data_IF_841450059456
#
_entry.id   IF_841450059456
#
_cell.length_a   1.000
_cell.length_b   1.000
_cell.length_c   1.000
_cell.angle_alpha   90.00
_cell.angle_beta   90.00
_cell.angle_gamma   90.00
#
_symmetry.space_group_name_H-M   'P 1'
#
loop_
_entity.id
_entity.type
_entity.pdbx_description
1 polymer ?
#
# COMPACT_ATOMS: atom_id res chain seq x y z
N UNK A 1 -20.74 -7.80 40.73
CA UNK A 1 -19.85 -8.37 40.10
C UNK A 1 -19.15 -7.31 39.44
N UNK A 2 -17.58 -7.07 39.47
CA UNK A 2 -16.84 -6.59 38.47
C UNK A 2 -15.85 -6.93 37.82
N UNK A 3 -15.54 -7.81 36.81
CA UNK A 3 -14.20 -8.81 36.08
C UNK A 3 -14.15 -7.33 35.95
N UNK A 4 -12.32 -6.72 36.41
CA UNK A 4 -11.22 -5.99 35.89
C UNK A 4 -10.32 -6.91 34.69
N UNK A 5 -10.52 -6.09 33.11
CA UNK A 5 -9.74 -6.59 32.26
C UNK A 5 -8.49 -6.41 32.67
N UNK A 6 -7.89 -8.07 33.18
CA UNK A 6 -6.06 -8.05 33.63
C UNK A 6 -5.34 -8.11 32.18
N UNK A 7 -4.73 -6.81 31.89
CA UNK A 7 -3.47 -6.48 31.49
C UNK A 7 -2.90 -7.10 30.12
N UNK A 8 -3.27 -6.40 28.75
CA UNK A 8 -2.58 -6.48 27.77
C UNK A 8 -1.33 -5.45 27.93
N UNK A 9 -0.22 -6.25 29.12
CA UNK A 9 0.93 -6.03 29.60
C UNK A 9 2.47 -5.29 28.76
N UNK A 10 2.38 -4.53 29.97
CA UNK A 10 3.55 -3.51 29.69
C UNK A 10 5.07 -3.85 29.42
N UNK A 11 4.93 -5.77 29.76
CA UNK A 11 6.26 -6.18 28.71
C UNK A 11 6.30 -6.62 27.52
N UNK A 12 5.22 -6.32 26.77
CA UNK A 12 5.37 -6.41 25.25
C UNK A 12 5.95 -4.90 24.44
N UNK A 13 4.99 -3.99 25.31
CA UNK A 13 5.95 -2.77 24.91
C UNK A 13 6.96 -2.42 25.07
N UNK A 14 7.56 -2.75 26.39
CA UNK A 14 8.94 -2.61 26.15
C UNK A 14 10.00 -3.60 25.53
N UNK A 15 9.48 -4.80 25.41
CA UNK A 15 10.58 -5.67 24.13
C UNK A 15 10.63 -5.08 22.73
N UNK A 16 9.17 -4.20 22.48
CA UNK A 16 8.73 -3.83 21.17
C UNK A 16 10.01 -2.67 21.10
N UNK A 17 9.99 -1.86 21.90
CA UNK A 17 10.58 -1.04 22.43
C UNK A 17 11.99 -0.94 22.02
N UNK A 18 12.74 -2.07 23.05
CA UNK A 18 13.99 -2.14 22.88
C UNK A 18 13.92 -2.82 21.58
N UNK A 19 13.68 -3.30 21.01
CA UNK A 19 14.16 -3.85 19.42
C UNK A 19 13.70 -2.82 18.32
N UNK A 20 13.31 -1.57 18.90
CA UNK A 20 13.20 -0.82 18.00
C UNK A 20 14.66 0.14 18.08
N UNK A 21 15.22 0.48 19.76
CA UNK A 21 16.09 0.84 19.82
C UNK A 21 17.79 -0.19 18.72
N UNK A 22 17.23 -1.27 18.95
CA UNK A 22 18.65 -2.22 18.81
C UNK A 22 18.57 -2.16 17.24
N UNK A 23 17.35 -1.85 16.59
CA UNK A 23 17.54 -1.75 14.84
C UNK A 23 18.20 -0.35 14.38
N UNK A 24 18.21 0.76 15.53
CA UNK A 24 17.93 1.64 14.97
C UNK A 24 19.80 1.88 15.27
N UNK A 25 19.83 1.24 16.34
CA UNK A 25 21.85 1.06 16.65
C UNK A 25 22.15 0.60 15.24
N UNK A 26 21.61 -0.60 15.06
CA UNK A 26 22.27 -1.79 13.91
C UNK A 26 22.66 -0.33 12.40
N UNK A 27 21.17 0.07 11.99
CA UNK A 27 21.44 0.91 11.25
C UNK A 27 22.57 1.94 10.73
N UNK A 28 22.61 2.53 12.27
CA UNK A 28 23.43 3.46 12.35
C UNK A 28 24.87 2.69 12.01
N UNK A 29 25.69 1.88 12.68
CA UNK A 29 26.72 0.82 12.60
C UNK A 29 26.78 0.71 10.80
N UNK A 30 25.57 -0.04 10.23
CA UNK A 30 26.06 -0.25 8.90
C UNK A 30 26.28 0.90 7.91
N UNK A 31 25.67 2.42 8.24
CA UNK A 31 25.86 3.69 7.79
C UNK A 31 27.42 4.18 8.04
N UNK A 32 27.79 3.84 9.13
CA UNK A 32 29.09 3.72 9.36
C UNK A 32 30.24 3.01 8.66
N UNK A 33 29.80 1.74 8.36
CA UNK A 33 30.50 0.98 8.35
C UNK A 33 31.00 -0.06 8.94
N UNK A 34 30.67 -0.31 10.34
CA UNK A 34 30.76 -0.96 11.53
C UNK A 34 30.43 -2.18 11.39
N UNK A 35 29.46 -2.77 10.62
CA UNK A 35 28.28 -3.50 10.79
C UNK A 35 28.36 -4.06 8.90
N UNK A 36 28.42 -5.32 8.80
CA UNK A 36 28.21 -5.72 7.56
C UNK A 36 26.22 -5.88 7.70
N UNK A 37 25.86 -4.86 6.27
CA UNK A 37 24.15 -5.08 6.28
C UNK A 37 24.34 -6.32 4.98
N UNK A 38 23.03 -7.03 4.98
CA UNK A 38 22.44 -7.55 4.32
C UNK A 38 21.71 -6.86 2.80
N UNK A 39 22.80 -7.40 1.85
CA UNK A 39 21.69 -6.57 0.40
C UNK A 39 21.47 -7.56 -0.59
N UNK A 40 19.89 -7.44 -1.04
CA UNK A 40 19.17 -7.92 -1.90
C UNK A 40 18.88 -7.32 -2.91
N UNK A 41 19.93 -6.89 -3.89
CA UNK A 41 19.97 -6.36 -4.83
C UNK A 41 18.30 -6.29 -6.14
N UNK A 42 17.99 -7.62 -5.89
CA UNK A 42 16.96 -8.03 -6.83
C UNK A 42 15.26 -7.53 -6.06
N UNK A 43 15.47 -7.84 -4.32
CA UNK A 43 14.56 -7.60 -3.93
C UNK A 43 14.04 -5.45 -4.37
N UNK A 44 14.83 -5.23 -4.02
CA UNK A 44 15.35 -3.53 -3.74
C UNK A 44 14.65 -3.22 -5.23
N UNK A 45 15.06 -3.70 -6.55
CA UNK A 45 14.70 -3.50 -7.74
C UNK A 45 12.95 -3.92 -7.09
N UNK A 46 12.58 -4.84 -7.29
CA UNK A 46 11.09 -5.30 -7.06
C UNK A 46 10.31 -4.56 -6.11
N UNK A 47 11.08 -3.73 -4.87
CA UNK A 47 10.49 -2.64 -4.66
C UNK A 47 10.33 -1.71 -4.91
N UNK A 48 11.52 -0.88 -5.84
CA UNK A 48 11.41 0.02 -6.69
C UNK A 48 10.39 -0.11 -7.78
N UNK A 49 9.86 -1.07 -8.52
CA UNK A 49 8.66 -1.43 -9.27
C UNK A 49 7.63 -1.92 -8.68
N UNK A 50 7.40 -1.72 -7.68
CA UNK A 50 6.48 -1.66 -6.69
C UNK A 50 6.01 -0.72 -6.63
N UNK A 51 6.96 0.24 -5.91
CA UNK A 51 6.30 1.43 -5.04
C UNK A 51 6.45 2.62 -6.70
N UNK A 52 6.97 2.09 -7.69
CA UNK A 52 6.33 2.85 -9.07
C UNK A 52 4.92 2.20 -9.60
N UNK A 53 4.96 1.35 -9.41
CA UNK A 53 3.46 1.05 -9.87
C UNK A 53 2.13 1.42 -9.06
N UNK A 54 2.51 1.57 -7.85
CA UNK A 54 1.59 1.98 -6.59
C UNK A 54 0.97 4.08 -7.09
N UNK A 55 2.44 4.45 -7.09
CA UNK A 55 2.36 5.62 -7.97
C UNK A 55 1.71 5.93 -9.10
N UNK A 56 2.17 5.07 -10.04
CA UNK A 56 1.34 5.50 -11.52
C UNK A 56 -0.50 4.80 -11.14
N UNK A 57 -0.39 3.96 -10.28
CA UNK A 57 -1.58 3.73 -10.09
C UNK A 57 -2.77 5.10 -9.70
N UNK A 58 -2.04 5.52 -8.72
CA UNK A 58 -2.12 6.41 -7.86
C UNK A 58 -2.77 7.81 -8.40
N UNK A 59 -1.90 7.73 -9.51
CA UNK A 59 -2.25 8.92 -10.62
C UNK A 59 -3.17 8.43 -11.50
N UNK A 60 -3.45 7.72 -11.97
CA UNK A 60 -4.31 6.78 -13.03
C UNK A 60 -5.52 7.14 -12.21
N UNK A 61 -5.83 6.67 -11.19
CA UNK A 61 -6.90 7.08 -10.16
C UNK A 61 -7.38 8.22 -10.07
N UNK A 62 -6.07 9.70 -9.60
CA UNK A 62 -6.78 10.69 -9.74
C UNK A 62 -7.30 11.55 -11.20
N UNK A 63 -6.56 11.11 -12.12
CA UNK A 63 -6.95 11.34 -13.83
C UNK A 63 -8.44 10.69 -13.67
N UNK A 64 -8.66 9.44 -13.83
CA UNK A 64 -9.73 9.22 -13.73
C UNK A 64 -10.79 10.06 -13.03
N UNK A 65 -11.09 10.19 -11.75
CA UNK A 65 -11.99 11.08 -11.18
C UNK A 65 -12.44 11.80 -11.49
N UNK A 66 -11.20 13.21 -12.01
CA UNK A 66 -11.27 13.84 -12.84
C UNK A 66 -11.74 14.22 -13.98
N UNK A 67 -11.61 12.74 -15.32
CA UNK A 67 -12.50 13.10 -15.88
C UNK A 67 -13.99 12.75 -16.00
N UNK A 68 -14.53 11.53 -14.94
CA UNK A 68 -15.32 11.62 -14.58
C UNK A 68 -16.15 12.78 -14.05
N UNK A 69 -16.04 13.84 -13.65
CA UNK A 69 -16.13 15.70 -13.09
C UNK A 69 -16.38 16.13 -14.88
N UNK A 70 -15.24 15.80 -15.38
CA UNK A 70 -15.49 16.58 -16.70
C UNK A 70 -16.86 16.29 -17.62
N UNK A 71 -17.12 14.46 -17.66
CA UNK A 71 -18.33 14.21 -17.76
C UNK A 71 -19.30 14.31 -17.16
N UNK A 72 -19.62 14.69 -16.17
CA UNK A 72 -20.54 15.06 -15.83
C UNK A 72 -21.01 16.47 -16.14
N UNK A 73 -19.75 17.57 -16.06
CA UNK A 73 -19.82 18.73 -16.71
C UNK A 73 -20.64 18.71 -18.35
N UNK A 74 -19.87 18.05 -18.70
CA UNK A 74 -20.14 17.85 -20.27
C UNK A 74 -21.72 17.15 -20.17
N UNK A 75 -22.56 16.74 -19.48
CA UNK A 75 -23.73 16.15 -19.05
C UNK A 75 -24.65 17.26 -19.13
N UNK A 76 -23.93 17.68 -17.75
CA UNK A 76 -25.12 19.47 -17.18
C UNK A 76 -24.70 20.15 -18.32
N UNK A 77 -24.21 20.93 -19.30
CA UNK A 77 -24.13 21.61 -20.65
C UNK A 77 -24.81 21.01 -21.64
N UNK A 78 -24.52 19.55 -22.11
CA UNK A 78 -25.57 19.18 -23.04
C UNK A 78 -27.00 19.24 -22.91
N UNK A 79 -27.33 18.83 -21.48
CA UNK A 79 -28.15 18.88 -20.86
C UNK A 79 -29.25 20.31 -21.29
N UNK A 80 -28.30 21.61 -20.46
CA UNK A 80 -28.79 22.78 -20.42
C UNK A 80 -29.49 23.25 -22.26
N UNK A 81 -28.33 23.25 -23.17
CA UNK A 81 -27.98 23.19 -24.26
C UNK A 81 -29.57 22.66 -25.33
N UNK A 82 -30.16 21.40 -24.63
CA UNK A 82 -31.49 20.18 -24.76
C UNK A 82 -32.56 21.30 -24.50
N UNK A 83 -32.84 21.95 -23.07
CA UNK A 83 -33.88 22.73 -22.48
C UNK A 83 -33.80 23.93 -23.28
N UNK A 84 -32.84 24.78 -23.09
CA UNK A 84 -32.73 25.65 -24.38
C UNK A 84 -33.79 25.68 -26.00
N UNK A 85 -33.03 24.86 -26.25
CA UNK A 85 -34.05 23.93 -27.63
C UNK A 85 -35.29 23.76 -27.63
N UNK A 86 -35.27 22.84 -26.11
CA UNK A 86 -37.00 22.67 -26.13
C UNK A 86 -37.90 23.95 -25.60
N UNK A 87 -37.26 24.87 -25.01
CA UNK A 87 -38.04 26.16 -24.82
C UNK A 87 -38.22 26.97 -25.84
N UNK A 88 -37.47 27.47 -27.08
CA UNK A 88 -37.72 27.31 -28.28
C UNK A 88 -38.59 26.59 -29.16
N UNK A 89 -38.44 25.67 -28.97
CA UNK A 89 -39.28 24.66 -30.06
C UNK A 89 -41.19 24.67 -29.55
N UNK A 90 -41.84 25.53 -30.48
CA UNK A 90 -43.01 25.25 -29.92
C UNK A 90 -43.87 24.11 -30.12
N UNK A 91 -44.90 23.66 -29.33
CA UNK A 91 -45.66 22.56 -28.86
C UNK A 91 -46.06 22.24 -30.68
N UNK A 92 -46.58 22.92 -31.31
CA UNK A 92 -47.50 22.75 -32.58
C UNK A 92 -46.45 22.29 -33.77
N UNK A 93 -44.97 23.05 -33.40
CA UNK A 93 -43.95 22.74 -35.05
C UNK A 93 -43.78 20.80 -35.11
N UNK A 94 -43.69 20.85 -36.23
CA UNK A 94 -43.28 19.55 -36.74
C UNK A 94 -41.81 19.22 -35.91
N UNK A 95 -42.03 17.57 -35.84
CA UNK A 95 -40.92 17.10 -34.90
C UNK A 95 -40.66 17.72 -33.69
N UNK A 96 -41.50 18.42 -32.64
CA UNK A 96 -41.68 18.41 -30.86
C UNK A 96 -41.62 17.21 -30.36
N UNK A 97 -42.27 16.36 -30.65
CA UNK A 97 -42.11 14.94 -29.63
C UNK A 97 -41.15 14.46 -30.20
N UNK A 98 -40.64 13.87 -31.12
CA UNK A 98 -39.37 13.42 -32.14
C UNK A 98 -38.30 14.19 -30.97
N UNK A 99 -38.17 15.45 -30.80
CA UNK A 99 -37.24 16.63 -30.57
C UNK A 99 -37.06 16.27 -29.01
N UNK A 100 -38.03 16.11 -28.07
CA UNK A 100 -38.12 15.61 -26.94
C UNK A 100 -37.56 14.37 -26.34
N UNK A 101 -38.46 13.27 -27.41
CA UNK A 101 -37.38 11.43 -27.25
C UNK A 101 -36.16 11.42 -26.99
N UNK A 102 -35.65 12.93 -28.24
CA UNK A 102 -34.23 12.67 -28.61
C UNK A 102 -33.66 13.45 -27.17
N UNK A 103 -34.06 14.31 -26.63
CA UNK A 103 -33.40 14.82 -25.36
C UNK A 103 -33.23 13.87 -24.68
N UNK A 104 -34.42 13.39 -23.79
CA UNK A 104 -34.43 12.03 -23.15
C UNK A 104 -33.78 11.11 -23.19
N UNK A 105 -33.67 10.23 -24.67
CA UNK A 105 -32.38 9.16 -24.84
C UNK A 105 -31.22 10.07 -24.67
N UNK A 106 -30.71 10.89 -24.84
CA UNK A 106 -29.44 11.23 -25.21
C UNK A 106 -29.10 11.81 -23.21
N UNK A 107 -30.18 12.20 -22.69
CA UNK A 107 -29.99 12.05 -20.83
C UNK A 107 -29.49 10.85 -20.37
N UNK A 108 -30.45 9.87 -20.86
CA UNK A 108 -30.11 8.40 -20.32
C UNK A 108 -28.89 8.06 -20.75
N UNK A 109 -28.59 8.07 -22.15
CA UNK A 109 -27.11 7.43 -22.54
C UNK A 109 -26.17 8.43 -21.88
N UNK A 110 -26.46 9.74 -21.18
CA UNK A 110 -25.02 10.48 -20.49
C UNK A 110 -24.95 9.46 -19.08
N UNK A 111 -26.28 9.21 -18.20
CA UNK A 111 -26.28 8.61 -17.13
C UNK A 111 -25.75 7.22 -17.23
N UNK A 112 -25.69 6.22 -18.47
CA UNK A 112 -25.44 4.83 -18.04
C UNK A 112 -24.41 5.47 -18.53
N UNK A 113 -23.30 5.96 -19.67
CA UNK A 113 -22.13 6.55 -19.27
C UNK A 113 -21.30 6.95 -17.89
N UNK A 114 -21.73 7.79 -17.22
CA UNK A 114 -21.07 7.95 -16.17
C UNK A 114 -21.05 6.89 -15.10
N UNK A 115 -22.60 5.97 -15.05
CA UNK A 115 -22.77 4.91 -13.87
C UNK A 115 -21.74 3.90 -14.67
N UNK A 116 -21.39 3.58 -15.93
CA UNK A 116 -20.21 2.33 -16.85
C UNK A 116 -18.82 3.37 -16.14
N UNK A 117 -18.74 4.07 -16.21
CA UNK A 117 -17.09 4.55 -15.62
C UNK A 117 -16.96 4.67 -14.31
N UNK A 118 -18.19 4.38 -13.34
CA UNK A 118 -18.21 4.42 -12.10
C UNK A 118 -18.14 2.23 -11.55
N UNK A 119 -18.45 1.93 -12.03
CA UNK A 119 -18.78 0.51 -11.89
C UNK A 119 -17.51 -0.32 -12.45
N UNK A 120 -17.38 0.06 -13.61
CA UNK A 120 -16.39 -1.02 -14.88
C UNK A 120 -15.01 -0.19 -14.50
N UNK A 121 -14.50 1.26 -14.93
CA UNK A 121 -13.81 1.91 -14.47
C UNK A 121 -12.68 1.93 -13.11
N UNK A 122 -13.28 3.03 -12.25
CA UNK A 122 -13.30 3.63 -10.86
C UNK A 122 -13.39 2.39 -9.79
N UNK A 123 -14.16 1.65 -10.05
CA UNK A 123 -14.37 0.36 -9.21
C UNK A 123 -12.97 -0.60 -9.35
N UNK A 124 -12.30 -1.13 -10.66
CA UNK A 124 -10.89 -2.31 -11.16
C UNK A 124 -10.31 -0.83 -10.86
N UNK A 125 -10.19 -0.02 -10.91
CA UNK A 125 -8.52 0.69 -10.37
C UNK A 125 -8.04 0.89 -8.83
N UNK A 126 -9.76 1.26 -8.14
CA UNK A 126 -9.65 1.20 -6.62
C UNK A 126 -9.86 0.12 -5.76
N UNK A 127 -10.22 -1.06 -6.68
CA UNK A 127 -9.48 -2.46 -6.18
C UNK A 127 -8.13 -2.66 -6.29
N UNK A 128 -7.73 -2.86 -7.41
CA UNK A 128 -6.47 -2.66 -7.32
C UNK A 128 -5.44 -1.94 -6.63
N UNK A 129 -5.69 -1.03 -6.43
CA UNK A 129 -5.04 -0.17 -5.03
C UNK A 129 -4.82 -0.72 -3.95
N UNK A 130 -6.06 -1.16 -3.80
CA UNK A 130 -6.36 -1.66 -2.27
C UNK A 130 -4.95 -3.07 -1.75
N UNK A 131 -4.89 -3.54 -2.48
CA UNK A 131 -3.73 -4.80 -2.71
C UNK A 131 -2.39 -3.73 -2.26
N UNK A 132 -2.05 -2.57 -2.48
CA UNK A 132 -1.09 -2.12 -1.91
C UNK A 132 -0.45 -1.63 -0.21
N UNK A 133 -1.74 -1.48 0.01
CA UNK A 133 -1.15 -1.29 1.36
C UNK A 133 -0.58 -2.55 2.25
N UNK A 134 -1.42 -3.65 2.17
CA UNK A 134 -0.94 -4.83 2.55
C UNK A 134 0.61 -5.43 2.27
N UNK A 135 0.18 -5.47 0.78
CA UNK A 135 1.85 -5.88 0.02
C UNK A 135 3.11 -4.87 0.95
N UNK A 136 2.72 -3.31 0.91
CA UNK A 136 3.73 -2.68 1.43
C UNK A 136 4.15 -2.55 2.96
N UNK A 137 3.17 -3.13 3.78
CA UNK A 137 3.16 -3.32 5.28
C UNK A 137 4.11 -4.97 5.40
N UNK A 138 3.72 -5.76 4.42
CA UNK A 138 4.36 -6.83 4.52
C UNK A 138 6.21 -6.89 4.23
N UNK A 139 6.18 -5.83 3.23
CA UNK A 139 7.51 -5.01 2.84
C UNK A 139 8.43 -4.56 3.91
N UNK A 140 8.03 -3.62 4.88
CA UNK A 140 8.11 -3.21 5.94
C UNK A 140 8.29 -4.14 6.82
N UNK A 141 7.66 -4.80 7.61
CA UNK A 141 8.05 -6.00 7.87
C UNK A 141 9.33 -7.06 7.95
N UNK A 142 9.35 -7.50 6.38
CA UNK A 142 10.46 -8.11 5.77
C UNK A 142 11.40 -7.14 6.38
N UNK A 143 11.61 -6.07 5.69
CA UNK A 143 12.87 -4.80 6.09
C UNK A 143 13.85 -4.74 7.52
N UNK A 144 12.25 -5.06 8.62
CA UNK A 144 12.26 -4.87 9.72
C UNK A 144 13.16 -6.10 10.43
N UNK A 145 12.64 -7.45 9.83
CA UNK A 145 12.92 -8.82 10.42
C UNK A 145 14.77 -9.20 9.44
N UNK A 146 15.26 -7.92 8.46
CA UNK A 146 16.23 -8.08 7.92
C UNK A 146 17.32 -7.58 8.63
N UNK A 147 16.91 -6.63 9.14
CA UNK A 147 17.58 -5.85 10.35
C UNK A 147 17.83 -6.65 11.76
N UNK A 148 16.59 -6.93 12.32
CA UNK A 148 16.78 -8.07 13.14
C UNK A 148 17.86 -9.27 13.19
N UNK A 149 18.15 -9.56 12.27
CA UNK A 149 18.74 -11.03 11.63
C UNK A 149 20.35 -10.38 11.82
N UNK A 150 20.54 -9.34 10.67
CA UNK A 150 21.79 -8.10 11.15
C UNK A 150 22.16 -7.95 12.50
N UNK A 151 21.15 -7.74 12.67
CA UNK A 151 22.01 -7.40 14.58
C UNK A 151 22.36 -8.73 15.15
N UNK A 152 21.61 -9.68 15.38
CA UNK A 152 21.88 -11.25 15.69
C UNK A 152 23.26 -11.54 15.22
N UNK A 153 23.48 -11.24 14.02
CA UNK A 153 24.92 -12.02 13.11
C UNK A 153 25.60 -10.78 13.84
N UNK A 154 25.58 -9.80 13.64
CA UNK A 154 26.86 -8.55 14.26
C UNK A 154 27.48 -8.92 15.78
N UNK A 155 25.88 -9.72 17.01
CA UNK A 155 25.88 -9.73 18.42
C UNK A 155 27.23 -11.15 18.61
N UNK A 156 26.48 -12.26 17.25
CA UNK A 156 27.03 -13.28 17.90
C UNK A 156 28.52 -13.81 17.38
N UNK A 157 29.01 -12.48 16.41
CA UNK A 157 30.39 -12.84 15.69
C UNK A 157 31.29 -11.53 16.79
N UNK A 158 30.51 -10.86 17.41
CA UNK A 158 30.90 -10.20 18.53
C UNK A 158 31.24 -10.72 19.48
N UNK A 159 30.47 -11.90 19.84
CA UNK A 159 30.31 -12.77 21.15
C UNK A 159 32.74 -13.95 20.64
N UNK A 160 31.79 -14.19 19.64
CA UNK A 160 32.97 -14.98 19.18
C UNK A 160 34.51 -14.55 19.00
N UNK A 161 34.38 -13.66 19.36
CA UNK A 161 35.91 -13.02 18.73
C UNK A 161 36.33 -11.85 19.86
N UNK A 162 35.66 -12.57 21.58
CA UNK A 162 35.54 -12.07 22.28
C UNK A 162 36.82 -12.91 23.06
N UNK A 163 38.27 -12.11 23.50
CA UNK A 163 38.77 -12.64 24.45
C UNK A 163 38.64 -13.34 25.70
N UNK A 164 37.48 -13.12 26.33
CA UNK A 164 36.73 -13.77 27.41
C UNK A 164 35.41 -14.74 26.58
N UNK A 165 35.77 -15.85 26.48
CA UNK A 165 34.77 -16.68 26.22
C UNK A 165 33.77 -17.51 26.81
N UNK A 166 32.62 -16.83 26.80
CA UNK A 166 31.48 -17.75 27.73
C UNK A 166 30.24 -18.40 26.96
N UNK A 167 30.73 -19.34 27.11
CA UNK A 167 30.18 -20.95 26.05
C UNK A 167 28.59 -20.63 26.51
N UNK A 168 27.95 -19.88 27.37
CA UNK A 168 26.18 -19.71 27.79
C UNK A 168 25.80 -18.79 27.16
N UNK A 169 27.00 -17.80 26.73
CA UNK A 169 25.95 -16.50 26.23
C UNK A 169 26.33 -16.84 24.79
N UNK A 170 27.42 -17.53 24.43
CA UNK A 170 27.77 -17.97 22.80
C UNK A 170 26.41 -18.63 22.52
N UNK A 171 26.13 -19.61 22.84
CA UNK A 171 25.03 -20.83 22.35
C UNK A 171 23.86 -19.63 22.51
N UNK A 172 23.85 -18.62 23.27
CA UNK A 172 21.96 -18.45 23.82
C UNK A 172 21.77 -17.18 22.20
N UNK A 173 23.52 -16.43 21.74
CA UNK A 173 23.16 -15.54 20.72
C UNK A 173 23.17 -16.61 19.26
N UNK A 174 23.58 -18.03 19.72
CA UNK A 174 23.67 -19.02 18.15
C UNK A 174 22.33 -19.10 17.96
N UNK A 175 21.05 -19.61 19.44
CA UNK A 175 19.52 -19.75 19.31
C UNK A 175 19.20 -18.80 18.33
N UNK A 176 19.13 -17.77 18.95
CA UNK A 176 18.74 -16.04 18.76
C UNK A 176 19.04 -15.74 16.97
N UNK A 177 20.27 -16.03 16.76
CA UNK A 177 20.73 -16.19 15.24
C UNK A 177 19.59 -16.94 14.75
N UNK A 178 20.05 -18.02 14.83
CA UNK A 178 18.85 -18.89 14.06
C UNK A 178 17.03 -18.89 13.71
N UNK A 179 17.04 -18.28 14.80
CA UNK A 179 15.40 -17.72 15.13
C UNK A 179 15.30 -16.88 14.20
N UNK A 180 16.42 -15.55 14.52
CA UNK A 180 15.96 -14.31 12.62
C UNK A 180 15.92 -14.48 12.03
N UNK A 181 17.04 -16.00 11.72
CA UNK A 181 17.22 -16.04 9.95
C UNK A 181 16.08 -16.44 9.66
N UNK A 182 15.03 -17.44 10.10
CA UNK A 182 14.13 -18.77 10.03
C UNK A 182 13.04 -17.78 9.92
N UNK A 183 12.79 -16.36 10.76
CA UNK A 183 11.85 -15.55 10.25
C UNK A 183 11.93 -14.83 9.05
N UNK A 184 12.98 -14.14 8.77
CA UNK A 184 13.57 -13.66 7.89
C UNK A 184 13.43 -14.26 6.72
N UNK A 185 13.52 -15.60 6.32
CA UNK A 185 13.80 -16.37 5.28
C UNK A 185 11.94 -16.38 5.22
N UNK A 186 11.39 -16.56 5.99
CA UNK A 186 10.01 -17.47 5.84
C UNK A 186 9.07 -15.75 5.23
N UNK A 187 10.11 -14.56 5.42
CA UNK A 187 8.65 -13.61 4.80
C UNK A 187 9.41 -12.60 3.49
N UNK A 188 10.98 -13.56 3.40
CA UNK A 188 11.45 -13.15 2.30
C UNK A 188 10.89 -14.13 1.32
N UNK A 189 10.57 -15.17 1.32
CA UNK A 189 9.99 -16.04 0.15
C UNK A 189 8.25 -15.63 -0.47
N UNK A 190 7.58 -15.31 1.08
CA UNK A 190 6.16 -14.71 0.99
C UNK A 190 5.90 -13.28 -0.22
N UNK A 191 7.46 -12.62 0.02
CA UNK A 191 6.85 -11.40 -0.58
C UNK A 191 7.35 -11.17 -1.65
N UNK A 192 8.45 -12.54 -2.25
CA UNK A 192 9.24 -12.24 -3.58
C UNK A 192 8.57 -13.32 -4.61
N UNK A 193 7.22 -14.10 -4.22
CA UNK A 193 6.41 -15.10 -5.00
C UNK A 193 4.86 -14.54 -4.97
#
# INVERSE_FOLDING_TARGET
MAEIGKGVTAGKLASNVQKRLSRAQEKVMQKLGKADETRDAAFEEMVANFNKQMAEGTKLQKDLKAYMVAVKTMHEASRRLQDCLADMYEPDWFGKEETDALAEDTDTLWLEYHQNITDQSLLCVDTYLAQFPEIKARIAKRDRKMVDFDSARHHFASLQKSKKKDDAKIAKAEEELGRAQKIFEELNCGVAG
#
